data_IF_183238166227
#
_entry.id   IF_183238166227
#
_cell.length_a   1.000
_cell.length_b   1.000
_cell.length_c   1.000
_cell.angle_alpha   90.00
_cell.angle_beta   90.00
_cell.angle_gamma   90.00
#
_symmetry.space_group_name_H-M   'P 1'
#
loop_
_entity.id
_entity.type
_entity.pdbx_description
1 polymer ?
#
# COMPACT_ATOMS: atom_id res chain seq x y z
N UNK A 1 45.40 22.13 -66.56
CA UNK A 1 45.39 23.72 -65.97
C UNK A 1 44.27 23.91 -66.11
N UNK A 2 43.86 24.32 -65.41
CA UNK A 2 42.37 25.52 -64.90
C UNK A 2 40.70 25.01 -65.17
N UNK A 3 39.98 25.03 -64.41
CA UNK A 3 38.99 25.57 -63.85
C UNK A 3 37.83 26.36 -64.06
N UNK A 4 36.76 26.10 -64.13
CA UNK A 4 35.40 26.93 -63.90
C UNK A 4 34.67 26.46 -64.47
N UNK A 5 33.17 25.76 -63.96
CA UNK A 5 32.28 26.90 -63.60
C UNK A 5 31.15 26.61 -64.59
N UNK A 6 29.90 26.46 -64.21
CA UNK A 6 28.68 26.01 -63.38
C UNK A 6 27.17 26.44 -63.32
N UNK A 7 26.80 25.51 -62.90
CA UNK A 7 24.59 25.32 -62.79
C UNK A 7 24.34 25.22 -64.32
N UNK A 8 23.31 24.87 -64.71
CA UNK A 8 21.83 24.15 -63.62
C UNK A 8 21.23 23.77 -64.42
N UNK A 9 19.52 22.80 -63.84
CA UNK A 9 18.34 23.09 -64.75
C UNK A 9 17.89 21.62 -65.78
N UNK A 10 16.92 21.13 -65.41
CA UNK A 10 15.73 20.86 -64.63
C UNK A 10 15.39 19.28 -64.55
N UNK A 11 14.10 19.42 -63.51
CA UNK A 11 13.15 18.45 -63.38
C UNK A 11 12.42 17.58 -64.24
N UNK A 12 11.33 16.29 -64.26
CA UNK A 12 10.49 15.41 -63.40
C UNK A 12 10.16 14.40 -63.94
N UNK A 13 10.02 13.66 -62.87
CA UNK A 13 9.18 12.19 -63.02
C UNK A 13 8.91 11.06 -63.90
N UNK A 14 7.95 9.93 -63.08
CA UNK A 14 7.46 9.15 -63.47
C UNK A 14 8.50 7.56 -63.61
N UNK A 15 8.06 6.30 -63.78
CA UNK A 15 7.02 5.48 -62.28
C UNK A 15 6.79 3.97 -63.34
N UNK A 16 6.27 2.58 -62.56
CA UNK A 16 5.46 2.44 -62.36
C UNK A 16 6.01 0.28 -63.27
N UNK A 17 5.91 -0.48 -61.95
CA UNK A 17 5.76 -1.89 -61.86
C UNK A 17 6.20 -2.72 -63.50
N UNK A 18 6.34 -3.74 -63.39
CA UNK A 18 6.35 -5.02 -62.41
C UNK A 18 6.77 -6.42 -62.83
N UNK A 19 6.88 -7.64 -62.21
CA UNK A 19 7.02 -8.91 -62.67
C UNK A 19 7.07 -9.74 -61.29
N UNK A 20 6.38 -11.15 -61.38
CA UNK A 20 6.72 -12.36 -60.02
C UNK A 20 6.96 -13.36 -60.50
N UNK A 21 7.05 -14.17 -59.85
CA UNK A 21 6.82 -16.05 -59.46
C UNK A 21 7.41 -16.94 -60.03
N UNK A 22 7.81 -18.02 -59.30
CA UNK A 22 8.01 -18.94 -59.06
C UNK A 22 8.50 -19.92 -60.14
N UNK A 23 10.28 -20.46 -60.10
CA UNK A 23 10.46 -21.32 -59.22
C UNK A 23 11.20 -22.80 -59.75
N UNK A 24 12.06 -24.17 -59.52
CA UNK A 24 11.87 -24.74 -58.16
C UNK A 24 12.89 -25.86 -58.13
N UNK A 25 13.56 -26.74 -57.29
CA UNK A 25 14.28 -27.42 -57.59
C UNK A 25 14.33 -28.14 -56.21
N UNK A 26 14.71 -29.23 -55.84
CA UNK A 26 14.82 -30.30 -54.98
C UNK A 26 15.96 -30.49 -54.63
N UNK A 27 17.06 -30.74 -53.13
CA UNK A 27 17.72 -31.34 -52.62
C UNK A 27 17.45 -31.44 -51.21
N UNK A 28 18.51 -33.71 -51.16
CA UNK A 28 17.67 -34.09 -49.68
C UNK A 28 18.81 -34.29 -49.12
N UNK A 29 18.50 -34.70 -47.58
CA UNK A 29 19.18 -35.01 -46.71
C UNK A 29 21.03 -35.03 -46.53
N UNK A 30 21.37 -34.71 -45.72
CA UNK A 30 22.31 -34.85 -44.92
C UNK A 30 22.49 -35.11 -43.80
N UNK A 31 22.44 -36.36 -42.89
CA UNK A 31 22.25 -36.32 -41.07
C UNK A 31 23.40 -36.03 -40.67
N UNK A 32 23.56 -35.41 -39.89
CA UNK A 32 24.17 -35.42 -38.83
C UNK A 32 24.01 -35.36 -37.42
N UNK A 33 24.29 -36.50 -36.66
CA UNK A 33 23.82 -36.09 -35.07
C UNK A 33 24.37 -35.65 -34.16
N UNK A 34 23.86 -35.28 -33.23
CA UNK A 34 24.68 -35.08 -31.68
C UNK A 34 26.09 -34.60 -31.55
N UNK A 35 25.99 -33.68 -30.24
CA UNK A 35 25.64 -33.76 -29.45
C UNK A 35 25.73 -32.50 -28.70
N UNK A 36 24.74 -31.57 -27.85
CA UNK A 36 24.53 -30.54 -27.25
C UNK A 36 23.31 -30.45 -26.23
N UNK A 37 23.37 -31.41 -25.79
CA UNK A 37 22.48 -32.05 -24.16
C UNK A 37 23.30 -32.21 -23.02
N UNK A 38 25.02 -32.24 -23.09
CA UNK A 38 25.84 -31.86 -21.83
C UNK A 38 26.70 -30.93 -21.53
N UNK A 39 25.72 -29.68 -22.03
CA UNK A 39 27.18 -28.73 -21.34
C UNK A 39 25.97 -27.70 -21.93
N UNK A 40 25.40 -27.02 -19.76
CA UNK A 40 24.43 -26.03 -20.78
C UNK A 40 25.30 -24.53 -21.34
N UNK A 41 24.52 -24.03 -22.26
CA UNK A 41 24.75 -22.98 -23.12
C UNK A 41 24.10 -22.03 -21.74
N UNK A 42 24.92 -21.33 -21.10
CA UNK A 42 24.10 -19.85 -20.70
C UNK A 42 23.88 -18.87 -21.76
N UNK A 43 22.84 -18.55 -21.54
CA UNK A 43 22.65 -16.88 -22.55
C UNK A 43 23.93 -16.01 -22.47
N UNK A 44 24.12 -15.42 -23.31
CA UNK A 44 25.38 -14.73 -23.03
C UNK A 44 24.63 -13.69 -23.27
N UNK A 45 24.91 -12.72 -22.00
CA UNK A 45 24.84 -11.36 -21.67
C UNK A 45 24.73 -10.18 -22.70
N UNK A 46 23.67 -10.19 -23.65
CA UNK A 46 23.32 -9.28 -24.81
C UNK A 46 22.20 -9.43 -26.16
N UNK A 47 22.18 -8.27 -26.54
CA UNK A 47 21.23 -8.78 -27.50
C UNK A 47 21.41 -9.43 -28.42
N UNK A 48 21.76 -10.21 -28.99
CA UNK A 48 22.44 -11.58 -29.75
C UNK A 48 21.75 -11.81 -31.04
N UNK A 49 20.50 -11.19 -31.02
CA UNK A 49 19.51 -11.42 -31.84
C UNK A 49 18.91 -10.15 -32.47
N UNK A 50 19.76 -9.21 -32.35
CA UNK A 50 18.68 -7.65 -32.61
C UNK A 50 19.29 -7.28 -34.13
N UNK A 51 20.39 -7.91 -34.60
CA UNK A 51 20.48 -7.70 -36.11
C UNK A 51 20.34 -9.32 -36.83
N UNK A 52 18.96 -8.58 -38.03
CA UNK A 52 18.76 -9.68 -38.99
C UNK A 52 20.08 -9.90 -40.00
N UNK A 53 20.07 -11.60 -40.10
CA UNK A 53 21.76 -11.80 -40.91
C UNK A 53 22.31 -12.83 -41.05
N UNK A 54 22.34 -13.79 -39.87
CA UNK A 54 23.37 -14.57 -39.67
C UNK A 54 23.13 -15.27 -37.98
N UNK A 55 22.95 -14.90 -37.17
CA UNK A 55 23.11 -15.72 -35.84
C UNK A 55 21.21 -16.85 -35.64
N UNK A 56 20.24 -16.15 -36.31
CA UNK A 56 18.94 -16.11 -35.98
C UNK A 56 18.43 -16.17 -37.23
N UNK A 57 18.22 -17.51 -37.40
CA UNK A 57 17.52 -17.50 -38.97
C UNK A 57 15.98 -18.14 -38.56
N UNK A 58 14.58 -17.72 -39.19
CA UNK A 58 13.81 -17.67 -39.01
C UNK A 58 12.81 -17.14 -37.86
N UNK A 59 13.72 -16.10 -37.12
CA UNK A 59 12.80 -15.32 -36.19
C UNK A 59 11.94 -14.10 -36.70
N UNK A 60 10.45 -14.41 -36.08
CA UNK A 60 9.20 -13.26 -37.08
C UNK A 60 8.89 -12.38 -35.80
N UNK A 61 9.45 -11.29 -35.59
CA UNK A 61 8.63 -10.96 -34.14
C UNK A 61 7.09 -10.45 -34.26
N UNK A 62 6.50 -10.59 -35.46
CA UNK A 62 5.42 -10.55 -35.91
C UNK A 62 4.51 -11.97 -35.13
N UNK A 63 5.25 -12.99 -35.84
CA UNK A 63 4.75 -14.21 -35.50
C UNK A 63 4.26 -14.63 -33.94
N UNK A 64 3.29 -13.61 -33.35
CA UNK A 64 2.89 -13.86 -32.01
C UNK A 64 1.30 -14.43 -32.02
N UNK A 65 0.99 -15.40 -31.04
CA UNK A 65 0.19 -15.67 -30.24
C UNK A 65 -0.44 -15.53 -28.92
N UNK A 66 -1.52 -15.01 -28.22
CA UNK A 66 -1.88 -15.11 -27.02
C UNK A 66 -1.96 -15.89 -26.48
N UNK A 67 -1.25 -17.07 -25.56
CA UNK A 67 -1.13 -18.06 -25.09
C UNK A 67 -1.54 -17.36 -23.19
N UNK A 68 -2.80 -18.50 -22.52
CA UNK A 68 -3.70 -17.62 -21.27
C UNK A 68 -3.21 -16.42 -21.06
N UNK A 69 -3.16 -15.82 -19.91
CA UNK A 69 -2.48 -13.95 -19.87
C UNK A 69 -1.32 -13.16 -20.59
N UNK A 70 -0.65 -14.01 -20.94
CA UNK A 70 1.13 -13.79 -22.03
C UNK A 70 0.31 -13.50 -23.66
N UNK A 71 1.35 -13.23 -24.08
CA UNK A 71 1.69 -12.99 -25.56
C UNK A 71 3.21 -14.29 -26.00
N UNK A 72 3.35 -14.97 -26.78
CA UNK A 72 4.42 -15.60 -26.99
C UNK A 72 4.27 -15.77 -28.25
N UNK A 73 5.87 -15.70 -28.60
CA UNK A 73 6.32 -16.33 -30.37
C UNK A 73 5.87 -17.53 -30.63
N UNK A 74 5.67 -17.90 -31.91
CA UNK A 74 5.36 -19.17 -32.81
C UNK A 74 6.01 -18.81 -34.15
N UNK A 75 7.22 -18.50 -34.11
CA UNK A 75 8.24 -18.75 -35.29
C UNK A 75 9.06 -19.68 -35.20
N UNK A 76 9.86 -19.78 -36.62
CA UNK A 76 9.82 -21.08 -36.97
C UNK A 76 11.77 -21.14 -35.69
N UNK A 77 12.28 -19.81 -35.91
CA UNK A 77 13.28 -19.99 -34.88
C UNK A 77 12.68 -20.37 -33.02
N UNK A 78 11.40 -20.28 -32.70
CA UNK A 78 10.62 -20.86 -31.39
C UNK A 78 10.83 -22.30 -31.47
N UNK A 79 10.89 -23.03 -32.55
CA UNK A 79 11.19 -24.08 -32.73
C UNK A 79 12.68 -25.43 -31.92
N UNK A 80 12.84 -24.27 -30.41
CA UNK A 80 13.83 -24.61 -29.74
C UNK A 80 13.56 -24.92 -28.55
N UNK A 81 14.10 -26.07 -27.66
CA UNK A 81 13.08 -25.75 -26.33
C UNK A 81 13.83 -25.06 -25.08
N UNK A 82 14.53 -23.97 -25.47
CA UNK A 82 15.06 -22.93 -24.56
C UNK A 82 15.04 -21.69 -24.79
N UNK A 83 14.17 -20.64 -24.91
CA UNK A 83 14.43 -19.72 -24.55
C UNK A 83 12.88 -18.76 -24.12
N UNK A 84 12.67 -17.32 -24.58
CA UNK A 84 11.82 -16.33 -24.37
C UNK A 84 10.11 -16.55 -25.37
N UNK A 85 10.31 -17.97 -25.96
CA UNK A 85 9.31 -18.74 -26.40
C UNK A 85 8.01 -19.40 -25.93
N UNK A 86 7.09 -19.66 -26.90
CA UNK A 86 5.82 -20.12 -26.60
C UNK A 86 5.92 -22.16 -25.00
N UNK A 87 5.75 -22.19 -24.46
CA UNK A 87 6.16 -23.15 -23.45
C UNK A 87 5.52 -24.47 -24.06
N UNK A 88 4.37 -24.26 -25.09
CA UNK A 88 3.87 -25.80 -25.33
C UNK A 88 4.02 -25.07 -26.89
N UNK A 89 4.91 -25.11 -28.03
CA UNK A 89 5.48 -24.29 -29.13
C UNK A 89 4.43 -25.88 -29.80
N UNK A 90 5.06 -26.91 -29.74
CA UNK A 90 4.57 -28.05 -30.53
C UNK A 90 2.68 -28.16 -30.58
N UNK A 91 2.66 -27.99 -29.52
CA UNK A 91 0.94 -28.28 -29.45
C UNK A 91 0.25 -27.11 -29.97
N UNK A 92 0.87 -26.12 -29.73
CA UNK A 92 0.26 -24.77 -29.45
C UNK A 92 0.20 -24.09 -30.97
N UNK A 93 1.52 -24.07 -31.65
CA UNK A 93 1.91 -23.28 -32.72
C UNK A 93 1.81 -24.37 -34.00
N UNK A 94 2.32 -25.68 -33.66
CA UNK A 94 2.28 -27.39 -34.47
C UNK A 94 1.20 -27.83 -34.66
N UNK A 95 -0.03 -27.84 -33.53
CA UNK A 95 -0.66 -28.99 -33.38
C UNK A 95 -0.57 -30.38 -33.41
N UNK A 96 0.79 -30.28 -32.72
CA UNK A 96 0.87 -31.28 -32.36
C UNK A 96 1.27 -32.03 -31.13
N UNK A 97 -0.16 -32.49 -30.72
CA UNK A 97 -0.19 -33.29 -29.37
C UNK A 97 1.03 -33.98 -28.97
N UNK A 98 1.11 -33.49 -27.41
CA UNK A 98 2.08 -34.06 -26.51
C UNK A 98 2.32 -35.20 -26.84
N UNK A 99 3.59 -35.74 -26.50
CA UNK A 99 3.28 -37.21 -25.56
C UNK A 99 2.61 -36.90 -24.54
N UNK A 100 1.64 -38.43 -23.95
CA UNK A 100 0.98 -38.48 -22.56
C UNK A 100 1.89 -38.95 -21.39
N UNK A 101 2.80 -37.58 -21.04
CA UNK A 101 3.14 -37.83 -19.81
C UNK A 101 2.37 -37.73 -18.38
N UNK A 102 1.88 -39.35 -18.43
CA UNK A 102 0.92 -40.19 -17.16
C UNK A 102 1.19 -39.67 -15.67
N UNK A 103 2.58 -39.50 -15.61
CA UNK A 103 3.17 -38.79 -14.32
C UNK A 103 4.30 -37.76 -13.88
N UNK A 104 4.70 -36.96 -13.48
CA UNK A 104 6.07 -36.44 -13.76
C UNK A 104 6.30 -36.09 -11.86
N UNK A 105 7.28 -36.88 -11.98
CA UNK A 105 8.20 -36.69 -10.41
C UNK A 105 8.97 -35.66 -9.99
N UNK A 106 8.87 -34.69 -8.72
CA UNK A 106 9.80 -33.69 -8.49
C UNK A 106 10.00 -33.59 -6.86
N UNK A 107 10.98 -33.65 -6.77
CA UNK A 107 11.44 -33.87 -4.83
C UNK A 107 10.95 -34.92 -4.24
N UNK A 108 10.63 -35.97 -4.57
CA UNK A 108 9.92 -37.09 -4.14
C UNK A 108 8.44 -37.05 -4.45
N UNK A 109 7.55 -36.41 -4.99
CA UNK A 109 6.34 -36.20 -4.92
C UNK A 109 5.93 -37.00 -6.85
N UNK A 110 4.89 -37.04 -6.52
CA UNK A 110 4.27 -37.77 -7.66
C UNK A 110 3.14 -36.72 -8.55
N UNK A 111 3.25 -36.30 -9.56
CA UNK A 111 2.06 -35.45 -10.14
C UNK A 111 1.30 -36.36 -11.42
N UNK A 112 -0.10 -35.99 -11.57
CA UNK A 112 -0.52 -36.07 -12.80
C UNK A 112 -0.73 -35.26 -14.00
N UNK A 113 -0.74 -35.44 -14.59
CA UNK A 113 -1.26 -35.06 -16.17
C UNK A 113 -2.29 -34.41 -15.51
N UNK A 114 -2.62 -32.63 -16.35
CA UNK A 114 -3.55 -31.71 -15.44
C UNK A 114 -3.44 -31.14 -13.93
N UNK A 115 -3.10 -31.84 -13.00
CA UNK A 115 -2.96 -32.04 -11.61
C UNK A 115 -2.25 -30.62 -11.63
N UNK A 116 -2.72 -29.37 -10.98
CA UNK A 116 -2.09 -27.93 -10.42
C UNK A 116 -0.95 -28.23 -9.04
N UNK A 117 -0.29 -27.98 -10.09
CA UNK A 117 1.09 -27.59 -8.76
C UNK A 117 1.71 -26.55 -8.55
N UNK A 118 1.44 -26.03 -7.80
CA UNK A 118 2.08 -24.48 -7.48
C UNK A 118 3.33 -24.39 -6.49
N UNK A 119 4.49 -23.97 -6.71
CA UNK A 119 5.90 -24.17 -6.20
C UNK A 119 6.25 -22.67 -5.99
N UNK A 120 6.77 -22.80 -4.67
CA UNK A 120 7.30 -21.10 -4.26
C UNK A 120 6.66 -20.02 -4.68
N UNK A 121 5.17 -20.24 -3.50
CA UNK A 121 4.42 -18.99 -3.57
C UNK A 121 4.91 -18.30 -2.67
N UNK A 122 5.70 -17.42 -2.73
CA UNK A 122 6.56 -16.31 -1.71
C UNK A 122 5.72 -16.16 -0.71
N UNK A 123 5.99 -16.63 0.78
CA UNK A 123 5.69 -16.78 2.09
C UNK A 123 6.14 -15.43 2.46
N UNK A 124 6.46 -13.77 1.98
CA UNK A 124 7.32 -13.58 2.73
C UNK A 124 6.18 -12.18 2.09
N UNK A 125 5.82 -10.84 2.58
CA UNK A 125 5.48 -9.68 2.13
C UNK A 125 6.75 -9.21 1.11
N UNK A 126 6.07 -8.43 0.12
CA UNK A 126 7.06 -8.07 -0.85
C UNK A 126 7.32 -7.05 -0.43
N UNK A 127 8.97 -6.69 -0.91
CA UNK A 127 9.13 -5.26 -1.11
C UNK A 127 9.25 -4.31 -2.41
N UNK A 128 8.91 -2.91 -2.08
CA UNK A 128 8.91 -2.46 -3.48
C UNK A 128 9.92 -1.24 -2.85
N UNK A 129 9.76 -0.51 -4.24
CA UNK A 129 10.87 0.92 -3.89
C UNK A 129 9.80 2.20 -4.34
N UNK A 130 9.63 3.15 -3.51
CA UNK A 130 8.62 4.32 -3.41
C UNK A 130 9.71 5.51 -3.59
N UNK A 131 9.12 6.26 -4.64
CA UNK A 131 9.63 7.23 -5.35
C UNK A 131 9.31 8.45 -4.10
N UNK A 132 8.25 8.34 -3.31
CA UNK A 132 8.28 9.36 -1.73
C UNK A 132 9.00 9.18 -1.12
N UNK A 133 10.11 8.31 -1.47
CA UNK A 133 11.50 8.07 -0.23
C UNK A 133 12.53 7.92 -0.98
N UNK A 134 12.89 8.64 -2.26
CA UNK A 134 13.90 8.71 -3.18
C UNK A 134 14.81 9.31 -3.00
N UNK A 135 16.31 9.43 -2.60
CA UNK A 135 17.08 10.54 -1.99
C UNK A 135 16.45 10.51 -0.32
N UNK A 136 16.01 10.50 0.40
CA UNK A 136 15.41 10.26 1.41
C UNK A 136 16.57 9.20 2.78
N UNK A 137 17.64 9.46 3.47
CA UNK A 137 18.26 8.16 4.30
C UNK A 137 17.64 7.95 5.75
N UNK A 138 17.57 6.77 5.87
CA UNK A 138 17.00 5.97 7.02
C UNK A 138 16.60 6.92 8.08
N UNK A 139 17.51 7.84 8.52
CA UNK A 139 17.56 8.41 9.83
C UNK A 139 16.28 9.85 9.31
N UNK A 140 16.26 10.17 8.30
CA UNK A 140 14.97 11.57 7.77
C UNK A 140 13.86 10.37 8.04
N UNK A 141 13.82 9.53 7.31
CA UNK A 141 12.51 8.49 7.49
C UNK A 141 12.46 8.20 8.35
N UNK A 142 13.25 7.71 9.56
CA UNK A 142 12.55 7.66 11.51
C UNK A 142 12.16 8.73 12.02
N UNK A 143 12.82 9.90 11.02
CA UNK A 143 12.88 11.27 12.12
C UNK A 143 11.58 12.14 11.45
N UNK A 144 10.83 11.84 10.46
CA UNK A 144 10.03 12.43 9.43
C UNK A 144 8.89 11.82 9.03
N UNK A 145 8.66 10.51 8.90
CA UNK A 145 7.58 9.68 8.33
C UNK A 145 7.12 8.46 9.86
N UNK A 146 8.18 8.42 11.13
CA UNK A 146 7.79 7.76 12.44
C UNK A 146 7.63 9.16 12.82
N UNK A 147 6.95 9.25 14.35
CA UNK A 147 6.46 10.52 15.06
C UNK A 147 5.65 10.19 16.02
N UNK A 148 5.58 8.86 16.69
CA UNK A 148 4.61 8.66 18.09
C UNK A 148 5.53 8.65 18.88
N UNK A 149 5.23 8.97 20.43
CA UNK A 149 6.27 8.92 21.38
C UNK A 149 5.72 7.62 22.58
N UNK A 150 6.17 7.12 22.99
CA UNK A 150 6.06 6.15 24.02
C UNK A 150 5.20 6.59 25.19
N UNK A 151 3.89 5.96 25.20
CA UNK A 151 2.99 6.15 26.52
C UNK A 151 3.77 6.18 27.55
N UNK A 152 3.70 6.75 28.68
CA UNK A 152 3.99 6.75 30.26
C UNK A 152 3.11 5.73 31.04
N UNK A 153 3.73 4.84 31.87
CA UNK A 153 3.72 4.08 32.63
C UNK A 153 2.42 3.80 33.22
N UNK A 154 1.78 5.31 34.11
CA UNK A 154 0.78 5.66 34.20
C UNK A 154 -0.93 4.91 33.13
N UNK A 155 -0.19 5.48 31.55
CA UNK A 155 -1.25 4.96 30.85
C UNK A 155 -1.09 3.47 30.11
N UNK A 156 -0.54 3.11 30.77
CA UNK A 156 0.06 1.24 30.59
C UNK A 156 -0.58 0.52 31.31
N UNK A 157 -1.55 1.39 32.37
CA UNK A 157 -2.15 0.70 33.90
C UNK A 157 -3.21 0.59 34.13
N UNK A 158 -4.22 1.27 32.92
CA UNK A 158 -5.51 0.78 32.61
C UNK A 158 -6.20 -0.57 32.68
N UNK A 159 -7.48 -0.94 33.28
CA UNK A 159 -8.15 -1.82 33.69
C UNK A 159 -9.18 -2.80 32.05
N UNK A 160 -9.35 -4.08 32.04
CA UNK A 160 -9.71 -4.74 31.04
C UNK A 160 -10.94 -4.81 31.16
N UNK A 161 -11.42 -5.93 30.21
CA UNK A 161 -12.94 -6.91 29.85
C UNK A 161 -13.16 -7.53 28.83
N UNK A 162 -13.88 -8.56 29.31
CA UNK A 162 -13.99 -10.15 29.12
C UNK A 162 -14.64 -10.15 27.62
N UNK A 163 -14.43 -11.14 26.75
CA UNK A 163 -15.00 -12.00 25.83
C UNK A 163 -15.73 -12.39 25.27
N UNK A 164 -15.75 -12.42 24.15
CA UNK A 164 -17.19 -13.53 23.31
C UNK A 164 -16.15 -14.31 21.61
N UNK A 165 -17.16 -15.06 21.11
CA UNK A 165 -16.45 -15.43 19.60
C UNK A 165 -17.19 -14.56 18.96
N UNK A 166 -15.76 -14.93 17.84
CA UNK A 166 -15.62 -13.96 16.53
C UNK A 166 -15.34 -13.97 15.14
N UNK A 167 -15.42 -13.81 14.19
CA UNK A 167 -15.00 -14.05 12.92
C UNK A 167 -13.98 -14.35 12.71
N UNK A 168 -13.59 -15.00 11.27
CA UNK A 168 -12.00 -15.33 11.11
C UNK A 168 -11.63 -14.11 10.14
N UNK A 169 -11.94 -13.19 9.27
CA UNK A 169 -12.38 -12.16 8.78
C UNK A 169 -13.26 -10.82 9.55
N UNK A 170 -12.19 -9.71 9.71
CA UNK A 170 -13.57 -8.58 9.22
C UNK A 170 -13.01 -6.94 8.92
N UNK A 171 -13.54 -6.60 8.41
CA UNK A 171 -13.16 -5.12 8.20
C UNK A 171 -14.36 -4.13 8.31
N UNK A 172 -14.03 -3.08 8.40
CA UNK A 172 -14.91 -1.81 8.78
C UNK A 172 -15.29 -1.19 8.00
N UNK A 173 -14.37 -1.15 6.68
CA UNK A 173 -15.24 -0.35 5.62
C UNK A 173 -16.36 -1.25 4.79
N UNK A 174 -16.42 -2.59 5.31
CA UNK A 174 -17.46 -3.83 4.98
C UNK A 174 -18.88 -3.60 5.86
N UNK A 175 -18.59 -3.45 7.05
CA UNK A 175 -19.29 -3.44 7.74
C UNK A 175 -19.92 -2.46 8.28
N UNK A 176 -19.50 -0.84 7.88
CA UNK A 176 -19.63 0.28 7.98
C UNK A 176 -19.34 1.39 6.68
N UNK A 177 -20.36 1.14 5.91
CA UNK A 177 -19.91 1.76 3.99
C UNK A 177 -20.34 3.33 4.17
N UNK A 178 -19.38 3.93 3.83
CA UNK A 178 -18.88 5.34 3.63
C UNK A 178 -18.61 6.01 5.29
N UNK A 179 -18.72 5.24 5.95
CA UNK A 179 -18.20 5.72 7.15
C UNK A 179 -16.48 5.67 8.25
N UNK A 180 -15.75 4.97 7.17
CA UNK A 180 -14.65 4.85 7.52
C UNK A 180 -13.44 5.62 6.54
N UNK A 181 -12.86 6.69 7.02
CA UNK A 181 -12.44 7.86 5.69
C UNK A 181 -11.03 6.88 5.62
N UNK A 182 -10.87 7.38 4.31
CA UNK A 182 -9.33 6.67 3.78
C UNK A 182 -7.98 7.17 4.29
N UNK A 183 -7.26 6.56 4.11
CA UNK A 183 -5.51 6.94 4.40
C UNK A 183 -4.87 8.72 3.67
N UNK A 184 -5.38 9.44 4.80
CA UNK A 184 -4.09 10.35 4.26
C UNK A 184 -2.82 10.73 4.27
N UNK A 185 -1.93 11.24 3.83
CA UNK A 185 -0.28 11.48 3.69
C UNK A 185 0.24 12.37 4.51
N UNK A 186 0.80 12.37 5.97
CA UNK A 186 1.96 13.25 6.81
C UNK A 186 2.75 13.83 6.22
N UNK A 187 3.35 13.34 4.56
CA UNK A 187 4.09 13.74 4.41
C UNK A 187 5.13 13.90 4.89
N UNK A 188 6.41 14.84 4.54
CA UNK A 188 7.67 14.64 5.91
C UNK A 188 7.38 15.63 7.56
N UNK A 189 6.11 15.20 8.20
CA UNK A 189 6.09 15.97 9.09
C UNK A 189 5.93 14.47 10.43
N UNK A 190 6.53 15.06 11.26
CA UNK A 190 6.75 13.61 12.07
C UNK A 190 5.12 13.43 13.12
N UNK A 191 4.40 13.06 12.59
CA UNK A 191 2.83 13.42 12.89
C UNK A 191 1.80 12.00 12.84
N UNK A 192 2.34 10.78 12.53
CA UNK A 192 1.27 9.78 12.67
C UNK A 192 0.56 10.02 13.99
N UNK A 193 0.98 10.50 14.92
CA UNK A 193 0.05 10.48 16.26
C UNK A 193 -1.16 11.63 15.92
N UNK A 194 -1.35 12.56 15.32
CA UNK A 194 -2.08 13.48 14.69
C UNK A 194 -3.15 12.20 13.89
N UNK A 195 -2.43 12.13 12.96
CA UNK A 195 -2.94 11.52 11.66
C UNK A 195 -4.23 10.50 12.03
N UNK A 196 -3.34 9.43 13.05
CA UNK A 196 -4.31 8.55 13.47
C UNK A 196 -5.05 8.69 14.52
N UNK A 197 -5.36 9.71 14.97
CA UNK A 197 -6.05 10.03 16.49
C UNK A 197 -7.32 10.57 15.23
N UNK A 198 -6.71 11.22 14.74
CA UNK A 198 -8.05 12.21 13.84
C UNK A 198 -8.80 11.14 13.40
N UNK A 199 -8.01 10.43 12.70
CA UNK A 199 -8.70 9.10 11.33
C UNK A 199 -9.89 8.04 12.59
N UNK A 200 -9.54 7.40 13.42
CA UNK A 200 -10.06 6.80 14.66
C UNK A 200 -10.94 7.74 15.00
N UNK A 201 -11.00 8.98 14.85
CA UNK A 201 -11.79 9.86 15.81
C UNK A 201 -13.20 10.46 14.55
N UNK A 202 -12.33 10.62 13.48
CA UNK A 202 -13.76 11.06 12.11
C UNK A 202 -14.71 9.66 12.26
N UNK A 203 -13.60 8.24 12.22
CA UNK A 203 -14.89 7.11 12.00
C UNK A 203 -15.53 6.45 13.32
N UNK A 204 -14.95 6.78 14.76
CA UNK A 204 -16.15 6.52 15.65
C UNK A 204 -17.22 7.88 15.46
N UNK A 205 -17.13 8.92 15.60
CA UNK A 205 -18.28 9.73 14.91
C UNK A 205 -18.75 9.41 13.66
N UNK A 206 -18.50 8.79 12.90
CA UNK A 206 -19.02 8.31 12.05
C UNK A 206 -20.06 7.08 11.89
N UNK A 207 -19.42 6.37 12.59
CA UNK A 207 -20.34 5.03 13.11
C UNK A 207 -21.47 5.26 14.31
N UNK A 208 -21.19 5.84 15.40
CA UNK A 208 -21.86 5.90 16.43
C UNK A 208 -22.86 7.36 16.30
N UNK A 209 -22.81 8.08 14.85
CA UNK A 209 -23.95 9.34 14.75
C UNK A 209 -24.41 8.41 13.95
N UNK A 210 -24.58 6.96 13.57
CA UNK A 210 -25.04 6.11 12.45
C UNK A 210 -25.08 6.50 10.63
N UNK A 211 -24.22 7.34 10.57
CA UNK A 211 -23.95 7.94 9.57
C UNK A 211 -24.44 9.49 9.30
N UNK A 212 -25.08 9.86 10.31
CA UNK A 212 -25.79 11.49 10.25
C UNK A 212 -24.57 12.55 10.44
N UNK A 213 -23.26 12.09 10.49
CA UNK A 213 -21.92 13.13 10.59
C UNK A 213 -21.11 11.98 10.07
N UNK A 214 -20.37 12.30 9.05
CA UNK A 214 -19.27 12.11 8.48
C UNK A 214 -17.89 12.35 8.14
N UNK A 215 -17.84 13.29 9.50
CA UNK A 215 -16.54 14.39 9.27
C UNK A 215 -15.06 13.39 9.18
N UNK A 216 -14.31 13.99 7.82
CA UNK A 216 -13.16 13.41 8.32
C UNK A 216 -12.44 14.25 8.65
N UNK A 217 -11.49 14.39 10.03
CA UNK A 217 -11.42 15.57 11.13
C UNK A 217 -9.98 16.11 10.59
N UNK A 218 -9.17 17.39 10.71
CA UNK A 218 -8.20 17.68 10.13
C UNK A 218 -7.04 17.17 11.68
N UNK A 219 -6.14 16.76 11.18
CA UNK A 219 -4.88 15.88 11.70
C UNK A 219 -3.99 17.59 11.73
N UNK A 220 -4.19 18.41 10.73
CA UNK A 220 -2.89 19.71 11.09
C UNK A 220 -3.62 20.83 12.22
N UNK A 221 -5.41 20.30 12.49
CA UNK A 221 -5.83 20.91 13.55
C UNK A 221 -5.12 20.36 14.93
N UNK A 222 -5.20 19.28 15.11
CA UNK A 222 -3.97 18.69 16.36
C UNK A 222 -2.83 19.33 16.21
N UNK A 223 -2.25 19.43 15.15
CA UNK A 223 -0.30 19.42 14.94
C UNK A 223 0.05 20.96 15.22
N UNK A 224 -1.05 21.85 14.80
CA UNK A 224 -0.92 23.37 15.07
C UNK A 224 -1.16 23.50 16.53
N UNK A 225 -2.48 22.78 16.91
CA UNK A 225 -3.15 23.71 17.58
C UNK A 225 -2.64 22.87 19.39
N UNK A 226 -2.57 21.14 19.62
CA UNK A 226 -1.78 21.06 20.40
C UNK A 226 -0.62 20.89 20.66
N UNK A 227 -0.37 22.20 21.26
CA UNK A 227 1.19 22.03 21.63
C UNK A 227 1.58 21.81 23.23
N UNK A 228 1.10 21.33 24.04
CA UNK A 228 1.15 21.24 24.98
C UNK A 228 1.90 19.92 25.40
N UNK A 229 3.74 20.16 25.72
CA UNK A 229 3.58 18.77 25.71
C UNK A 229 4.01 17.74 24.34
N UNK A 230 3.71 19.13 22.79
CA UNK A 230 3.45 17.98 21.58
C UNK A 230 4.39 18.82 20.77
N UNK A 231 5.06 17.85 19.91
CA UNK A 231 6.54 18.86 18.96
C UNK A 231 5.79 18.68 17.29
N UNK A 232 4.57 18.64 17.52
CA UNK A 232 3.90 19.13 16.44
C UNK A 232 4.52 17.92 14.79
N UNK A 233 5.05 18.52 14.08
CA UNK A 233 6.16 17.72 13.43
C UNK A 233 7.39 17.71 13.75
N UNK A 234 7.79 17.44 14.57
CA UNK A 234 9.01 16.56 15.49
C UNK A 234 8.29 15.61 16.18
N UNK A 235 7.47 15.03 16.30
CA UNK A 235 6.98 14.01 17.11
C UNK A 235 5.46 14.33 18.17
N UNK A 236 4.54 13.59 18.22
CA UNK A 236 3.45 13.66 19.95
C UNK A 236 3.32 12.89 20.20
N UNK A 237 2.59 12.58 21.77
CA UNK A 237 1.80 12.06 22.12
C UNK A 237 0.62 11.80 21.94
N UNK A 238 0.20 11.04 21.61
CA UNK A 238 -1.48 10.13 21.36
C UNK A 238 -2.33 10.11 22.69
N UNK A 239 -1.99 10.46 23.50
CA UNK A 239 -2.74 10.81 24.89
C UNK A 239 -2.80 12.27 25.31
N UNK A 240 -2.07 13.09 24.75
CA UNK A 240 -1.84 14.43 24.75
C UNK A 240 -3.52 14.69 24.00
N UNK A 241 -2.65 14.13 22.91
CA UNK A 241 -3.89 14.24 21.36
C UNK A 241 -5.35 13.60 21.61
N UNK A 242 -5.49 12.33 22.44
CA UNK A 242 -7.15 12.56 22.81
C UNK A 242 -7.39 13.25 23.74
N UNK A 243 -6.77 13.95 24.80
CA UNK A 243 -6.68 14.86 25.92
C UNK A 243 -7.53 15.84 25.08
N UNK A 244 -6.44 16.67 24.26
CA UNK A 244 -6.45 17.79 23.29
C UNK A 244 -8.35 17.47 22.72
N UNK A 245 -8.72 16.80 21.42
CA UNK A 245 -9.65 16.10 21.51
C UNK A 245 -11.33 15.93 22.15
N UNK A 246 -10.90 15.34 23.34
CA UNK A 246 -11.83 15.40 24.56
C UNK A 246 -11.95 17.05 24.67
N UNK A 247 -11.48 17.94 25.51
CA UNK A 247 -11.43 19.07 26.63
C UNK A 247 -11.81 20.17 25.24
N UNK A 248 -11.21 19.99 23.88
CA UNK A 248 -11.02 21.28 22.99
C UNK A 248 -11.45 20.49 21.50
N UNK A 249 -11.21 19.56 21.11
CA UNK A 249 -12.02 19.14 19.33
C UNK A 249 -11.50 19.50 18.91
N UNK A 250 -11.79 19.64 17.51
CA UNK A 250 -10.89 20.20 15.93
C UNK A 250 -12.21 20.00 15.06
N UNK A 251 -12.11 20.97 14.20
CA UNK A 251 -12.51 21.10 12.83
C UNK A 251 -12.58 20.00 11.76
N UNK A 252 -12.66 19.49 10.54
CA UNK A 252 -12.57 18.81 9.79
C UNK A 252 -11.38 19.19 9.00
N UNK A 253 -10.99 18.83 7.89
CA UNK A 253 -9.52 18.45 7.30
C UNK A 253 -9.99 19.58 5.97
N UNK A 254 -11.63 19.73 5.68
CA UNK A 254 -12.35 20.29 4.72
C UNK A 254 -11.75 21.45 4.85
N UNK A 255 -12.07 21.79 6.16
CA UNK A 255 -11.76 23.68 7.01
C UNK A 255 -10.68 23.95 7.41
N UNK A 256 -9.62 22.94 7.96
CA UNK A 256 -8.26 23.36 7.86
C UNK A 256 -7.24 21.97 7.16
N UNK A 257 -7.06 22.44 6.22
CA UNK A 257 -6.29 20.83 5.57
C UNK A 257 -4.65 20.73 5.86
N UNK A 258 -4.18 20.07 5.78
CA UNK A 258 -3.01 19.44 6.15
C UNK A 258 -2.15 20.34 4.92
N UNK A 259 -0.96 20.66 5.49
CA UNK A 259 0.31 21.31 4.67
C UNK A 259 1.44 20.78 4.81
N UNK A 260 1.80 20.01 3.93
CA UNK A 260 2.80 19.09 4.41
C UNK A 260 4.35 20.19 4.49
N UNK A 261 5.04 20.24 5.18
CA UNK A 261 6.61 21.56 5.58
C UNK A 261 6.91 21.63 4.19
N UNK A 262 7.38 22.37 3.56
CA UNK A 262 8.24 22.47 2.58
C UNK A 262 9.77 22.23 2.21
N UNK A 263 10.37 23.15 3.27
CA UNK A 263 11.50 22.71 3.19
C UNK A 263 12.29 22.81 4.64
N UNK A 264 11.52 23.53 6.34
CA UNK A 264 12.16 24.08 7.19
C UNK A 264 11.31 23.38 8.29
N UNK A 265 12.10 22.79 9.57
CA UNK A 265 11.31 22.59 10.73
C UNK A 265 11.21 23.17 12.14
N UNK A 266 10.66 24.98 10.92
CA UNK A 266 10.19 25.91 11.77
C UNK A 266 8.76 26.45 11.72
N UNK A 267 7.72 25.91 10.70
CA UNK A 267 6.86 26.32 10.43
C UNK A 267 5.98 24.73 11.00
N UNK A 268 5.66 24.28 12.05
CA UNK A 268 4.38 24.19 12.36
C UNK A 268 3.63 25.19 12.54
N UNK A 269 3.01 25.64 11.65
CA UNK A 269 2.19 27.12 11.53
C UNK A 269 1.51 27.16 12.32
N UNK A 270 1.22 28.36 12.91
CA UNK A 270 0.84 29.41 13.96
C UNK A 270 -0.67 28.65 14.30
N UNK A 271 -0.74 27.59 15.21
CA UNK A 271 -2.48 27.63 15.41
C UNK A 271 -3.65 28.75 14.91
N UNK A 272 -3.76 28.32 13.79
CA UNK A 272 -5.12 29.29 13.16
C UNK A 272 -6.30 29.47 13.63
N UNK A 273 -6.65 27.93 14.45
CA UNK A 273 -7.89 27.45 14.75
C UNK A 273 -8.30 27.19 16.16
N UNK A 274 -8.34 27.73 17.24
CA UNK A 274 -8.33 27.62 18.61
C UNK A 274 -10.06 27.01 18.62
N UNK A 275 -10.82 26.27 19.73
CA UNK A 275 -12.01 26.41 20.35
C UNK A 275 -11.96 26.94 21.84
N UNK A 276 -13.17 27.85 22.21
CA UNK A 276 -13.68 28.27 22.99
C UNK A 276 -15.35 27.59 23.71
N UNK A 277 -14.89 27.44 25.02
CA UNK A 277 -16.70 26.78 25.47
C UNK A 277 -17.55 27.62 25.13
N UNK A 278 -18.79 27.29 24.82
CA UNK A 278 -20.07 27.81 24.84
C UNK A 278 -20.64 27.03 26.09
N UNK A 279 -20.45 26.52 26.89
CA UNK A 279 -21.21 25.99 27.80
C UNK A 279 -21.74 24.15 27.69
N UNK A 280 -22.06 23.96 28.53
CA UNK A 280 -22.43 22.25 28.45
C UNK A 280 -21.96 21.55 28.32
N UNK A 281 -20.09 21.73 27.94
CA UNK A 281 -18.58 20.99 27.64
C UNK A 281 -18.92 21.08 25.80
N UNK A 282 -19.61 21.99 25.33
CA UNK A 282 -19.98 22.27 23.82
C UNK A 282 -18.27 23.04 23.85
N UNK A 283 -18.35 23.22 22.30
CA UNK A 283 -17.07 24.15 21.66
C UNK A 283 -17.61 24.89 20.67
N UNK A 284 -16.71 26.04 19.91
CA UNK A 284 -16.61 26.46 18.96
C UNK A 284 -15.50 26.53 18.81
N UNK A 285 -15.53 26.67 17.29
CA UNK A 285 -14.41 27.28 16.82
C UNK A 285 -14.00 29.12 17.03
N UNK A 286 -12.93 29.47 17.05
CA UNK A 286 -12.46 30.77 17.53
C UNK A 286 -12.52 31.85 16.23
N UNK A 287 -12.27 31.47 14.97
CA UNK A 287 -11.79 31.62 13.81
C UNK A 287 -12.91 31.17 12.21
N UNK A 288 -12.74 31.48 11.29
CA UNK A 288 -13.19 30.96 10.12
C UNK A 288 -12.00 30.02 10.17
N UNK A 289 -12.85 29.10 8.70
CA UNK A 289 -11.54 28.16 7.96
C UNK A 289 -10.57 28.54 7.10
N UNK A 290 -9.25 28.06 7.34
CA UNK A 290 -8.09 28.31 7.10
C UNK A 290 -8.11 28.18 5.52
N UNK A 291 -8.84 27.33 5.26
CA UNK A 291 -9.27 26.59 3.77
C UNK A 291 -10.32 27.82 3.50
N UNK A 292 -10.63 28.14 2.24
CA UNK A 292 -11.33 28.95 1.06
C UNK A 292 -12.60 28.17 0.93
N UNK A 293 -12.57 26.82 0.70
CA UNK A 293 -13.45 25.92 -0.08
C UNK A 293 -14.70 26.24 0.83
N UNK A 294 -14.49 26.17 2.28
CA UNK A 294 -15.57 25.66 3.26
C UNK A 294 -16.15 27.17 4.12
N UNK A 295 -16.79 27.17 4.81
CA UNK A 295 -17.32 28.40 5.79
C UNK A 295 -17.60 27.32 6.91
N UNK A 296 -17.89 25.17 7.19
CA UNK A 296 -18.11 24.99 8.06
C UNK A 296 -17.10 24.67 9.05
N UNK A 297 -17.09 25.69 10.20
CA UNK A 297 -16.04 25.42 11.12
C UNK A 297 -16.30 24.99 12.95
N UNK A 298 -17.49 23.05 11.79
CA UNK A 298 -18.14 22.84 13.13
C UNK A 298 -16.79 21.86 14.01
N UNK A 299 -16.96 22.45 15.34
CA UNK A 299 -15.64 21.81 16.10
C UNK A 299 -16.30 20.06 16.84
N UNK A 300 -15.89 19.15 16.52
CA UNK A 300 -15.80 17.60 16.85
C UNK A 300 -15.33 17.31 18.11
N UNK A 301 -15.92 16.37 18.56
CA UNK A 301 -15.44 15.69 20.37
C UNK A 301 -15.24 14.55 20.23
N UNK A 302 -14.38 14.09 21.13
CA UNK A 302 -14.59 12.67 21.80
C UNK A 302 -14.35 12.84 22.78
N UNK A 303 -15.29 11.36 23.62
CA UNK A 303 -15.16 11.13 24.78
C UNK A 303 -14.21 10.77 25.43
N UNK A 304 -13.52 10.85 26.81
CA UNK A 304 -12.50 9.53 27.13
C UNK A 304 -11.75 8.38 26.91
N UNK A 305 -10.98 8.82 26.08
CA UNK A 305 -10.00 6.96 25.41
C UNK A 305 -10.13 6.11 26.27
N UNK A 306 -10.46 5.24 25.95
CA UNK A 306 -9.63 3.67 27.32
C UNK A 306 -8.69 3.00 26.38
N UNK A 307 -7.60 2.58 27.38
CA UNK A 307 -7.04 1.50 26.36
C UNK A 307 -7.67 -0.14 26.47
N UNK A 308 -7.21 -0.90 25.58
CA UNK A 308 -7.50 -1.61 25.32
C UNK A 308 -6.09 -2.94 26.12
N UNK A 309 -6.75 -4.13 26.40
CA UNK A 309 -5.29 -4.75 26.90
C UNK A 309 -4.65 -5.22 25.33
N UNK A 310 -3.77 -6.35 26.06
CA UNK A 310 -3.00 -6.76 24.49
C UNK A 310 -3.66 -8.06 24.45
N UNK A 311 -5.06 -8.40 24.53
CA UNK A 311 -6.06 -9.38 24.38
C UNK A 311 -5.98 -9.00 22.96
N UNK A 312 -5.91 -9.81 21.92
CA UNK A 312 -5.96 -10.30 20.44
C UNK A 312 -7.64 -9.98 20.31
N UNK A 313 -8.41 -10.81 21.34
CA UNK A 313 -9.80 -11.35 21.08
C UNK A 313 -10.36 -9.76 21.62
N UNK A 314 -9.77 -9.45 22.58
CA UNK A 314 -10.52 -7.81 22.78
C UNK A 314 -10.47 -6.70 22.04
N UNK A 315 -9.32 -6.64 21.49
CA UNK A 315 -8.73 -5.67 19.84
C UNK A 315 -9.91 -5.84 19.15
N UNK A 316 -9.67 -7.47 18.54
CA UNK A 316 -11.13 -7.72 17.74
C UNK A 316 -12.43 -7.67 18.20
N UNK A 317 -13.01 -7.82 19.45
CA UNK A 317 -14.22 -7.52 19.44
C UNK A 317 -14.59 -5.89 19.53
N UNK A 318 -13.25 -4.72 20.10
CA UNK A 318 -13.43 -3.84 20.46
C UNK A 318 -13.81 -2.60 18.91
N UNK A 319 -12.73 -3.51 17.85
CA UNK A 319 -12.85 -3.19 16.35
C UNK A 319 -14.36 -3.48 15.50
N UNK A 320 -14.69 -4.81 16.10
CA UNK A 320 -16.21 -5.54 15.72
C UNK A 320 -17.46 -4.77 16.33
N UNK A 321 -17.36 -4.28 17.34
CA UNK A 321 -18.55 -3.73 17.59
C UNK A 321 -18.74 -1.91 17.66
N UNK A 322 -17.34 -1.03 17.92
CA UNK A 322 -17.36 0.29 17.90
C UNK A 322 -16.81 0.91 16.77
N UNK A 323 -15.89 -0.15 16.03
CA UNK A 323 -15.28 0.48 14.89
C UNK A 323 -13.67 0.76 15.53
N UNK A 324 -13.00 1.22 14.37
CA UNK A 324 -11.15 1.17 14.10
C UNK A 324 -10.74 1.62 15.35
N UNK A 325 -9.96 1.12 15.83
CA UNK A 325 -8.85 1.50 16.86
C UNK A 325 -7.62 2.35 17.07
N UNK A 326 -6.47 2.98 17.61
CA UNK A 326 -5.30 3.59 17.17
C UNK A 326 -4.90 2.37 18.03
N UNK A 327 -3.67 2.40 17.06
CA UNK A 327 -2.06 1.29 17.45
C UNK A 327 -1.03 1.70 17.64
N UNK A 328 0.49 1.83 18.71
CA UNK A 328 1.73 1.95 17.95
C UNK A 328 1.95 0.75 18.37
N UNK A 329 3.03 1.20 16.84
CA UNK A 329 4.12 -0.09 16.19
C UNK A 329 5.16 0.36 16.71
N UNK A 330 6.30 -0.40 16.61
CA UNK A 330 7.70 -0.63 16.48
C UNK A 330 8.10 -0.60 15.19
N UNK A 331 8.83 0.91 14.48
CA UNK A 331 8.54 0.76 12.74
C UNK A 331 10.16 0.68 12.88
N UNK A 332 10.82 -0.84 12.14
CA UNK A 332 12.02 -0.99 11.69
C UNK A 332 12.71 -0.23 9.93
N UNK A 333 13.24 -0.94 9.55
CA UNK A 333 14.05 -0.28 8.28
C UNK A 333 13.50 -0.84 7.17
N UNK A 334 12.96 -2.31 7.76
CA UNK A 334 11.94 -2.90 6.24
C UNK A 334 10.73 -2.64 6.15
N UNK A 335 10.23 -2.49 6.91
CA UNK A 335 8.67 -1.95 6.74
C UNK A 335 8.39 -0.90 6.01
N UNK A 336 9.17 0.17 6.28
CA UNK A 336 9.29 1.20 4.59
C UNK A 336 9.34 0.88 3.47
N UNK A 337 9.90 -0.19 3.11
CA UNK A 337 9.92 -1.05 1.77
C UNK A 337 8.62 -1.71 1.36
N UNK A 338 7.80 -2.82 2.41
CA UNK A 338 6.85 -2.68 2.20
C UNK A 338 5.94 -2.83 1.19
N UNK A 339 5.00 -3.42 0.53
CA UNK A 339 3.88 -3.31 -0.79
C UNK A 339 2.57 -4.34 -0.36
N UNK A 340 3.08 -5.18 0.03
CA UNK A 340 1.44 -6.25 0.25
C UNK A 340 2.39 -8.01 1.00
N UNK A 341 1.01 -8.94 1.04
CA UNK A 341 1.30 -9.44 2.17
C UNK A 341 1.13 -9.39 3.20
N UNK A 342 1.41 -10.14 4.44
CA UNK A 342 1.40 -10.08 5.99
C UNK A 342 2.61 -9.88 6.53
N UNK A 343 3.19 -8.51 6.83
CA UNK A 343 4.09 -7.75 7.52
C UNK A 343 4.89 -8.76 8.63
N UNK A 344 5.99 -9.28 9.23
CA UNK A 344 6.86 -9.59 10.19
C UNK A 344 7.67 -9.20 10.05
N UNK A 345 8.90 -8.42 10.62
CA UNK A 345 10.19 -7.64 10.89
C UNK A 345 10.78 -9.51 10.53
N UNK A 346 12.12 -8.85 9.29
CA UNK A 346 12.63 -9.91 8.95
C UNK A 346 14.15 -9.85 9.75
N UNK A 347 14.67 -11.12 10.03
CA UNK A 347 15.82 -11.12 10.37
C UNK A 347 16.84 -10.74 9.34
N UNK A 348 17.07 -10.15 8.15
CA UNK A 348 17.62 -9.39 7.33
C UNK A 348 18.46 -8.02 8.10
N UNK A 349 17.73 -7.67 8.83
CA UNK A 349 18.43 -6.31 10.32
C UNK A 349 19.31 -7.17 10.91
N UNK A 350 19.17 -8.26 11.43
CA UNK A 350 20.61 -9.08 12.10
C UNK A 350 21.83 -8.90 11.40
N UNK A 351 21.75 -9.46 10.39
CA UNK A 351 23.23 -9.44 9.30
C UNK A 351 23.69 -7.86 9.02
N UNK A 352 23.43 -6.73 9.41
CA UNK A 352 23.57 -5.54 9.38
C UNK A 352 24.46 -4.61 10.02
N UNK A 353 25.28 -4.19 9.98
CA UNK A 353 26.24 -3.62 11.53
C UNK A 353 25.32 -3.25 12.39
N UNK A 354 25.29 -2.67 13.53
CA UNK A 354 24.65 -1.86 14.57
C UNK A 354 23.87 -1.26 14.09
N UNK A 355 24.89 0.31 13.52
CA UNK A 355 24.35 1.75 13.29
C UNK A 355 23.30 1.44 12.20
N UNK A 356 22.68 0.44 11.18
CA UNK A 356 22.16 0.62 10.29
C UNK A 356 20.65 -0.65 11.14
N UNK A 357 20.82 -1.02 12.05
CA UNK A 357 19.69 -1.93 12.90
C UNK A 357 18.57 -0.16 13.16
N UNK A 358 18.01 -0.10 12.91
CA UNK A 358 17.32 1.53 13.42
C UNK A 358 15.97 1.31 13.22
N UNK A 359 15.36 1.71 14.73
CA UNK A 359 13.67 1.71 14.87
C UNK A 359 13.11 3.05 15.33
N UNK A 360 12.27 2.71 15.45
CA UNK A 360 11.36 3.90 16.32
C UNK A 360 10.04 4.02 16.19
N UNK A 361 9.24 4.50 17.11
CA UNK A 361 7.84 4.23 17.38
C UNK A 361 6.54 5.30 16.09
N UNK A 362 5.99 4.34 15.81
CA UNK A 362 4.58 4.55 14.86
C UNK A 362 2.95 4.58 15.41
N UNK A 363 2.58 5.76 15.34
CA UNK A 363 0.75 5.06 14.97
C UNK A 363 -0.02 5.21 13.83
N UNK A 364 -1.00 4.01 13.91
CA UNK A 364 -1.57 3.17 13.31
C UNK A 364 -3.00 3.70 13.41
N UNK A 365 -4.20 3.10 12.72
CA UNK A 365 -5.38 3.06 12.84
C UNK A 365 -5.44 1.79 12.63
N UNK A 366 -6.03 0.65 13.24
CA UNK A 366 -6.48 -1.02 13.19
C UNK A 366 -8.45 -0.45 12.26
N UNK A 367 -8.32 -1.13 11.29
CA UNK A 367 -9.70 -1.35 11.00
C UNK A 367 -10.45 -2.69 10.34
N UNK A 368 -9.32 -3.75 11.25
CA UNK A 368 -9.95 -5.47 10.51
C UNK A 368 -8.79 -6.40 10.78
N UNK A 369 -9.04 -7.39 10.47
CA UNK A 369 -8.14 -8.61 10.72
C UNK A 369 -8.72 -9.65 9.85
N UNK A 370 -7.80 -10.52 9.28
CA UNK A 370 -7.91 -12.05 9.21
C UNK A 370 -7.11 -13.13 9.00
N UNK A 371 -7.45 -14.00 8.28
CA UNK A 371 -6.32 -15.42 8.52
C UNK A 371 -6.67 -16.34 6.78
N UNK A 372 -5.06 -16.09 6.76
CA UNK A 372 -4.60 -16.57 5.82
C UNK A 372 -4.28 -17.98 5.59
N UNK A 373 -4.84 -19.37 5.27
CA UNK A 373 -4.45 -20.64 5.17
C UNK A 373 -3.09 -20.83 4.31
N UNK A 374 -2.07 -20.95 4.50
CA UNK A 374 -0.95 -21.84 3.45
C UNK A 374 -0.90 -22.94 3.21
N UNK A 375 -0.32 -23.43 2.68
CA UNK A 375 -0.24 -24.53 1.39
C UNK A 375 -0.21 -25.77 2.94
N UNK A 376 1.08 -25.60 3.60
CA UNK A 376 1.02 -26.52 4.85
C UNK A 376 0.22 -26.86 5.44
N UNK A 377 -0.75 -26.08 5.49
CA UNK A 377 -2.07 -26.07 6.44
C UNK A 377 -1.96 -25.52 7.64
N UNK A 378 -0.86 -24.49 7.85
CA UNK A 378 -0.70 -23.37 9.09
C UNK A 378 -1.48 -22.37 8.72
N UNK A 379 -2.14 -21.47 9.86
CA UNK A 379 -2.94 -20.56 9.34
C UNK A 379 -1.98 -19.39 10.28
N UNK A 380 -1.93 -18.56 9.19
CA UNK A 380 -1.40 -17.17 9.02
C UNK A 380 -2.51 -15.82 9.44
N UNK A 381 -2.54 -15.66 10.74
CA UNK A 381 -3.27 -14.32 11.46
C UNK A 381 -2.77 -13.22 11.05
N UNK A 382 -3.48 -12.25 10.66
CA UNK A 382 -3.25 -10.55 10.66
C UNK A 382 -4.30 -9.69 10.98
N UNK A 383 -3.58 -8.48 11.18
CA UNK A 383 -4.18 -7.01 11.43
C UNK A 383 -4.45 -6.81 10.21
N UNK A 384 -5.41 -6.00 9.84
CA UNK A 384 -5.95 -5.14 8.44
C UNK A 384 -5.55 -3.40 9.15
N UNK A 385 -4.51 -2.77 8.79
CA UNK A 385 -4.36 -1.13 9.53
C UNK A 385 -3.69 -0.34 8.30
N UNK A 386 -4.84 1.31 8.83
CA UNK A 386 -4.45 1.78 7.64
C UNK A 386 -3.13 2.92 8.58
N UNK A 387 -2.38 3.46 7.39
CA UNK A 387 -0.97 3.91 7.23
C UNK A 387 -1.14 5.11 7.36
N UNK A 388 0.01 6.30 7.79
CA UNK A 388 -0.50 7.87 7.24
C UNK A 388 0.43 8.26 5.98
N UNK A 389 0.63 7.50 5.10
CA UNK A 389 1.53 7.77 4.37
C UNK A 389 0.82 7.62 2.83
N UNK A 390 0.04 8.30 2.49
CA UNK A 390 -0.88 8.51 1.66
C UNK A 390 -1.22 6.71 0.97
N UNK A 391 -2.23 6.85 -0.51
CA UNK A 391 -2.76 5.62 -1.19
C UNK A 391 -1.74 5.02 -1.93
N UNK A 392 -0.63 5.29 -2.16
CA UNK A 392 0.41 5.14 -2.93
C UNK A 392 1.51 3.75 -2.17
N UNK A 393 1.45 4.11 -1.10
CA UNK A 393 2.11 2.96 0.15
C UNK A 393 1.63 1.74 0.22
N UNK A 394 2.30 0.44 0.28
CA UNK A 394 1.79 -0.63 0.41
C UNK A 394 0.03 -0.97 -0.22
N UNK A 395 -0.55 -1.58 0.20
CA UNK A 395 -1.83 -1.77 -0.25
C UNK A 395 -2.99 -0.81 -0.51
N UNK A 396 -2.82 -0.06 -1.13
CA UNK A 396 -3.27 1.44 -1.15
C UNK A 396 -3.97 2.38 0.30
N UNK A 397 -2.15 2.34 0.70
CA UNK A 397 -2.47 2.62 2.15
C UNK A 397 -2.18 2.12 3.25
N UNK A 398 -3.32 1.06 2.75
CA UNK A 398 -3.03 -0.19 3.94
C UNK A 398 -1.87 -0.74 4.14
N UNK A 399 -1.88 -2.01 5.18
CA UNK A 399 -0.86 -2.76 5.22
C UNK A 399 -1.62 -4.01 5.97
N UNK A 400 -1.01 -5.24 6.05
CA UNK A 400 -1.36 -5.94 6.92
C UNK A 400 -0.30 -6.47 7.75
N UNK A 401 -0.33 -7.17 8.82
CA UNK A 401 1.19 -7.84 10.01
C UNK A 401 0.37 -8.18 10.91
N UNK A 402 1.48 -9.75 11.21
CA UNK A 402 0.97 -10.66 12.10
C UNK A 402 0.39 -10.44 13.35
N UNK A 403 -0.97 -11.11 13.55
CA UNK A 403 -1.80 -11.08 14.79
C UNK A 403 -1.80 -11.92 15.79
N UNK A 404 -1.98 -11.96 17.11
CA UNK A 404 -1.28 -12.67 18.00
C UNK A 404 -0.23 -13.19 18.76
N UNK A 405 1.02 -12.68 18.50
CA UNK A 405 2.15 -12.41 17.98
C UNK A 405 2.68 -11.13 19.03
N UNK A 406 2.33 -10.32 18.98
CA UNK A 406 2.68 -8.89 19.28
C UNK A 406 4.08 -8.71 18.63
N UNK A 407 3.06 -8.88 16.83
CA UNK A 407 5.00 -8.43 16.29
C UNK A 407 4.78 -6.68 15.69
N UNK A 408 6.12 -6.49 16.30
CA UNK A 408 6.13 -4.99 16.15
C UNK A 408 6.01 -3.99 17.53
N UNK A 409 5.76 -5.18 18.75
CA UNK A 409 4.88 -4.56 19.70
C UNK A 409 3.13 -3.88 18.85
N UNK A 410 2.59 -4.16 18.10
CA UNK A 410 1.02 -3.97 17.56
C UNK A 410 0.04 -3.95 18.34
N UNK A 411 -0.06 -4.79 19.25
CA UNK A 411 -0.94 -4.95 20.48
C UNK A 411 -0.62 -4.58 21.69
N UNK A 412 0.71 -3.96 22.32
CA UNK A 412 1.31 -3.61 23.34
C UNK A 412 0.38 -2.61 23.91
N UNK A 413 0.13 -1.44 22.43
CA UNK A 413 -0.54 0.11 23.28
C UNK A 413 -2.11 0.42 22.48
N UNK A 414 -2.74 0.20 22.65
CA UNK A 414 -4.29 0.21 21.71
C UNK A 414 -5.18 1.34 22.54
N UNK A 415 -5.28 1.76 21.44
CA UNK A 415 -6.96 2.84 22.66
C UNK A 415 -7.81 2.30 21.56
N UNK A 416 -9.03 2.30 22.34
CA UNK A 416 -10.67 2.81 21.93
C UNK A 416 -11.33 4.14 22.52
N UNK A 417 -12.12 4.47 21.91
CA UNK A 417 -12.66 6.01 22.18
C UNK A 417 -14.49 6.08 21.52
N UNK A 418 -15.13 6.93 22.37
CA UNK A 418 -16.55 6.78 21.73
C UNK A 418 -16.28 8.48 20.90
N UNK A 419 -16.79 8.91 19.72
CA UNK A 419 -17.67 10.02 19.50
C UNK A 419 -18.27 10.35 20.16
N UNK A 420 -17.85 12.40 20.76
CA UNK A 420 -18.91 12.61 21.30
C UNK A 420 -20.52 13.37 20.51
N UNK A 421 -21.29 11.98 20.15
CA UNK A 421 -22.46 13.30 19.52
C UNK A 421 -23.75 12.88 20.57
N UNK A 422 -24.37 13.67 19.87
CA UNK A 422 -25.58 14.09 21.15
C UNK A 422 -26.62 14.02 19.81
N UNK A 423 -27.95 14.29 20.29
CA UNK A 423 -28.92 13.96 19.79
C UNK A 423 -29.56 15.17 18.47
N UNK A 424 -28.97 16.35 19.66
CA UNK A 424 -29.04 17.73 18.94
C UNK A 424 -28.44 17.74 17.90
N UNK A 425 -27.23 17.34 17.83
CA UNK A 425 -26.17 17.41 16.95
C UNK A 425 -26.10 16.35 15.21
N UNK A 426 -26.92 15.46 15.70
CA UNK A 426 -27.41 14.76 14.97
C UNK A 426 -28.36 15.40 13.93
N UNK A 427 -29.67 16.23 14.78
CA UNK A 427 -29.96 16.87 13.68
C UNK A 427 -29.96 18.40 13.21
N UNK A 428 -29.27 18.98 13.99
CA UNK A 428 -28.76 20.43 13.13
C UNK A 428 -27.49 19.86 11.93
N UNK A 429 -27.00 18.74 12.09
CA UNK A 429 -26.14 18.52 10.66
C UNK A 429 -27.56 17.57 9.51
N UNK A 430 -28.85 16.80 10.05
CA UNK A 430 -29.63 16.73 8.90
C UNK A 430 -30.05 18.37 8.30
N UNK A 431 -30.51 18.87 8.73
CA UNK A 431 -31.19 20.63 8.77
C UNK A 431 -30.18 21.28 7.60
N UNK A 432 -28.67 20.92 7.78
CA UNK A 432 -27.97 21.78 6.77
C UNK A 432 -27.30 20.90 5.51
N UNK A 433 -27.41 19.44 5.78
CA UNK A 433 -27.41 18.56 4.45
C UNK A 433 -29.29 19.23 3.53
N UNK A 434 -30.24 19.11 3.95
CA UNK A 434 -31.54 19.13 3.20
C UNK A 434 -31.18 20.29 2.58
N UNK A 435 -30.66 21.27 3.30
CA UNK A 435 -30.91 22.94 2.55
C UNK A 435 -29.58 22.57 1.22
N UNK A 436 -28.55 21.30 0.75
CA UNK A 436 -28.07 21.10 -0.01
C UNK A 436 -28.82 20.61 -1.16
N UNK A 437 -29.85 20.26 -1.21
CA UNK A 437 -30.79 19.36 -2.47
C UNK A 437 -31.54 20.40 -2.69
N UNK A 438 -31.81 21.71 -2.50
CA UNK A 438 -32.71 22.68 -2.72
C UNK A 438 -31.61 23.55 -3.50
#
# INVERSE_FOLDING_TARGET
>A
MKLLASLAVVLLLVAVESMAARGTSRRMKRELMSPLHMGGIRDPFGSYCEQRGGCCPGREDQCTVPYLDTICYCDLFCNRTISDCCPDFWGHCLGISPPFIGTCERNGHKFLSGQTYKENCNLCWRAANYSQFYGMSLDEGLRYRLGTQRPSRTIMSMNEMQNDRLPQYFNAAEKWPGKIHEPLDQGNCAASWAFSTAAVASDRISIQSMGHMTPQLSPQNLISCDTRNQGGCAGGRIDGAWWYLRRRGVVTEECYPFSAPQQTTAEVGRCMMQSRSVGRGKRQATARCPSTHTYHNDIYQSTPPYRLSSNEKEIMKEIMDNGPVQAILEVHEDFFVYKNGIYKHTDVSFTKPPHYRKHNTHSVRITGWGEERNYDRTTKKYWIAANSWGKNWGENGYFRIARGENECEIEAFVIGVWGRVTMEDMQSHHHHQHRRRK
#
